data_IF_035596204869
#
_entry.id   IF_035596204869
#
_cell.length_a   1.000
_cell.length_b   1.000
_cell.length_c   1.000
_cell.angle_alpha   90.00
_cell.angle_beta   90.00
_cell.angle_gamma   90.00
#
_symmetry.space_group_name_H-M   'P 1'
#
loop_
_entity.id
_entity.type
_entity.pdbx_description
1 polymer ?
#
# COMPACT_ATOMS: atom_id res chain seq x y z
N UNK A 1 -4.38 16.92 8.38
CA UNK A 1 -5.17 16.27 7.76
C UNK A 1 -5.51 15.14 8.41
N UNK A 2 -6.49 14.58 9.39
CA UNK A 2 -6.58 13.31 9.80
C UNK A 2 -7.08 12.10 9.08
N UNK A 3 -6.61 11.18 9.78
CA UNK A 3 -6.94 9.83 8.83
C UNK A 3 -8.33 9.52 9.17
N UNK A 4 -8.98 9.17 7.97
CA UNK A 4 -10.81 8.67 7.52
C UNK A 4 -10.70 7.39 8.52
N UNK A 5 -9.90 6.68 9.31
CA UNK A 5 -10.35 5.88 10.19
C UNK A 5 -9.10 5.01 10.09
N UNK A 6 -9.06 3.66 10.47
CA UNK A 6 -8.05 2.39 11.00
C UNK A 6 -7.89 1.28 9.38
N UNK A 7 -6.95 1.33 8.54
CA UNK A 7 -6.02 0.15 7.74
C UNK A 7 -6.23 -0.76 8.26
N UNK A 8 -6.68 -2.08 7.32
CA UNK A 8 -5.98 -3.39 8.02
C UNK A 8 -5.42 -3.96 5.98
N UNK A 9 -4.39 -4.33 6.49
CA UNK A 9 -3.49 -4.29 5.09
C UNK A 9 -3.79 -5.85 4.98
N UNK A 10 -4.22 -6.75 3.75
CA UNK A 10 -4.48 -8.39 3.72
C UNK A 10 -3.58 -8.63 2.81
N UNK A 11 -2.89 -9.69 3.18
CA UNK A 11 -1.69 -10.28 2.69
C UNK A 11 -2.10 -11.22 0.96
N UNK A 12 -3.54 -11.78 1.86
CA UNK A 12 -4.05 -12.90 0.14
C UNK A 12 -4.31 -11.90 -0.71
N UNK A 13 -5.42 -10.43 -0.64
CA UNK A 13 -5.45 -9.47 -1.73
C UNK A 13 -4.26 -9.45 -2.60
N UNK A 14 -3.06 -8.75 -1.63
CA UNK A 14 -1.99 -8.60 -2.56
C UNK A 14 -1.40 -9.86 -3.19
N UNK A 15 -1.22 -10.60 -2.32
CA UNK A 15 -0.24 -11.95 -3.17
C UNK A 15 -1.11 -12.69 -4.41
N UNK A 16 -2.78 -12.67 -4.43
CA UNK A 16 -3.10 -12.94 -5.41
C UNK A 16 -3.06 -12.52 -6.77
N UNK A 17 -2.50 -10.85 -6.47
CA UNK A 17 -1.66 -10.38 -8.02
C UNK A 17 -0.39 -9.85 -7.63
N UNK A 18 0.48 -10.29 -6.70
CA UNK A 18 1.90 -9.97 -6.48
C UNK A 18 2.36 -11.38 -5.73
N UNK A 19 3.11 -12.16 -6.45
CA UNK A 19 3.33 -13.66 -6.27
C UNK A 19 4.43 -13.66 -5.73
N UNK A 20 5.37 -12.39 -5.91
CA UNK A 20 6.82 -12.17 -4.94
C UNK A 20 6.96 -11.76 -3.92
N UNK A 21 6.97 -12.08 -2.80
CA UNK A 21 7.39 -11.79 -1.41
C UNK A 21 8.62 -10.47 -1.41
N UNK A 22 8.77 -10.51 -2.21
CA UNK A 22 10.29 -9.68 -2.23
C UNK A 22 9.78 -8.65 -3.22
N UNK A 23 8.82 -8.51 -3.80
CA UNK A 23 8.18 -7.15 -4.59
C UNK A 23 7.31 -6.23 -3.36
N UNK A 24 7.52 -6.68 -1.95
CA UNK A 24 7.19 -5.51 -1.18
C UNK A 24 8.50 -5.50 0.20
N UNK A 25 8.89 -6.85 0.22
CA UNK A 25 9.68 -7.38 1.58
C UNK A 25 11.22 -7.19 0.89
N UNK A 26 12.25 -6.14 1.68
CA UNK A 26 12.20 -5.69 2.77
C UNK A 26 12.27 -4.06 1.73
N UNK A 27 12.27 -4.07 0.28
CA UNK A 27 11.99 -2.79 -0.09
C UNK A 27 10.89 -1.81 0.10
N UNK A 28 9.89 -2.21 0.27
CA UNK A 28 8.99 -1.62 1.02
C UNK A 28 8.43 -1.46 1.81
N UNK A 29 8.44 -2.92 2.51
CA UNK A 29 8.50 -2.61 4.29
C UNK A 29 9.01 -3.98 5.01
N UNK A 30 9.38 -3.65 6.22
CA UNK A 30 10.09 -4.25 6.83
C UNK A 30 9.19 -5.41 7.44
N UNK A 31 9.78 -6.58 7.50
CA UNK A 31 8.95 -7.79 7.58
C UNK A 31 8.57 -7.74 9.53
N UNK A 32 8.54 -7.23 9.89
CA UNK A 32 7.96 -6.74 11.12
C UNK A 32 7.18 -5.23 11.30
N UNK A 33 5.77 -6.11 11.57
CA UNK A 33 4.86 -4.55 11.76
C UNK A 33 5.14 -3.54 12.79
N UNK A 34 4.85 -2.61 12.30
CA UNK A 34 5.37 -1.23 12.64
C UNK A 34 6.54 -0.58 12.62
N UNK A 35 8.06 -1.41 11.67
CA UNK A 35 9.17 -0.94 11.62
C UNK A 35 9.44 -0.42 10.35
N UNK A 36 8.56 -0.27 9.65
CA UNK A 36 8.61 0.45 8.47
C UNK A 36 8.86 1.52 8.62
N UNK A 37 8.25 2.57 9.64
CA UNK A 37 8.24 3.77 9.74
C UNK A 37 6.92 4.18 9.84
N UNK A 38 6.45 5.52 10.24
CA UNK A 38 5.52 5.60 10.39
C UNK A 38 4.66 6.06 9.22
N UNK A 39 3.50 5.79 8.62
CA UNK A 39 3.04 5.67 7.45
C UNK A 39 1.89 7.11 7.66
N UNK A 40 1.76 8.37 7.00
CA UNK A 40 1.50 9.18 6.41
C UNK A 40 0.74 9.72 5.18
N UNK A 41 -0.34 9.88 4.69
CA UNK A 41 -0.63 10.40 3.67
C UNK A 41 0.24 11.02 2.99
N UNK A 42 0.88 12.45 3.12
CA UNK A 42 2.79 12.27 2.54
C UNK A 42 3.38 12.18 2.15
N UNK A 43 3.90 10.92 3.06
CA UNK A 43 4.40 9.72 2.51
C UNK A 43 3.98 8.49 1.33
N UNK A 44 2.45 8.72 1.26
CA UNK A 44 2.28 7.89 0.98
C UNK A 44 2.44 8.60 -0.79
N UNK A 45 2.10 9.41 -0.94
CA UNK A 45 1.88 10.93 -1.80
C UNK A 45 3.71 10.69 -2.69
N UNK A 46 4.57 10.58 -1.75
CA UNK A 46 6.14 10.42 -2.15
C UNK A 46 6.35 9.52 -2.26
N UNK A 47 5.50 8.19 -3.13
CA UNK A 47 5.81 6.48 -3.19
C UNK A 47 6.76 6.02 -2.36
N UNK A 48 5.75 6.34 -1.24
CA UNK A 48 6.57 5.62 -0.41
C UNK A 48 5.13 4.66 0.23
N UNK A 49 5.54 3.34 1.25
CA UNK A 49 4.53 2.67 1.61
C UNK A 49 3.43 2.12 0.44
N UNK A 50 2.59 1.95 0.82
CA UNK A 50 1.26 1.79 -0.70
C UNK A 50 1.64 2.64 -1.39
N UNK A 51 2.05 3.82 -1.22
CA UNK A 51 1.96 4.62 -2.90
C UNK A 51 2.92 4.25 -3.62
N UNK A 52 3.79 3.10 -3.45
CA UNK A 52 5.14 2.67 -4.03
C UNK A 52 4.21 2.10 -5.69
N UNK A 53 2.90 1.49 -5.39
CA UNK A 53 2.24 0.90 -5.68
C UNK A 53 0.77 1.53 -5.72
N UNK A 54 0.55 2.00 -5.37
CA UNK A 54 -0.91 2.55 -5.13
C UNK A 54 -0.97 4.32 -5.59
N UNK A 55 -0.32 4.30 -6.54
CA UNK A 55 -0.38 5.49 -7.31
C UNK A 55 -0.85 6.26 -8.66
N UNK A 56 -1.81 4.80 -8.84
CA UNK A 56 -2.28 5.28 -9.76
C UNK A 56 -1.96 5.20 -11.17
N UNK A 57 -0.59 4.93 -11.01
CA UNK A 57 0.19 4.47 -12.22
C UNK A 57 1.12 3.17 -12.69
N UNK A 58 1.09 2.65 -11.76
CA UNK A 58 2.02 1.07 -11.07
C UNK A 58 0.92 0.10 -11.71
N UNK A 59 1.46 -0.82 -12.85
CA UNK A 59 0.83 -1.76 -13.00
C UNK A 59 1.42 -3.32 -12.76
N UNK A 60 0.21 -3.80 -12.39
CA UNK A 60 0.83 -5.30 -11.71
C UNK A 60 -0.45 -6.02 -12.34
N UNK A 61 0.47 -7.27 -12.92
CA UNK A 61 -0.38 -8.32 -13.53
C UNK A 61 -1.43 -8.06 -14.96
N UNK A 62 -0.85 -6.53 -15.79
CA UNK A 62 -1.79 -6.06 -16.42
C UNK A 62 -2.95 -4.95 -16.08
N UNK A 63 -2.81 -4.54 -14.57
CA UNK A 63 -3.93 -3.81 -13.71
C UNK A 63 -3.58 -2.71 -13.66
N UNK A 64 -3.57 -1.43 -14.07
CA UNK A 64 -3.39 -0.58 -13.13
C UNK A 64 -4.16 -0.55 -11.74
N UNK A 65 -2.56 -0.23 -10.69
CA UNK A 65 -2.78 -0.88 -9.24
C UNK A 65 -3.79 0.69 -8.96
N UNK A 66 -4.83 0.91 -8.43
CA UNK A 66 -5.87 2.11 -7.49
C UNK A 66 -5.41 3.30 -7.31
N UNK A 67 -5.32 4.53 -7.27
CA UNK A 67 -4.59 5.61 -6.53
C UNK A 67 -4.73 5.82 -5.16
N UNK A 68 -3.87 6.11 -3.98
CA UNK A 68 -4.01 6.64 -3.13
C UNK A 68 -5.11 7.42 -2.15
N UNK A 69 -5.65 8.40 -3.40
CA UNK A 69 -6.76 8.92 -3.02
C UNK A 69 -8.14 8.77 -3.03
N UNK A 70 -8.22 7.06 -3.37
CA UNK A 70 -9.81 6.07 -2.85
C UNK A 70 -9.42 5.55 -1.70
N UNK A 71 -9.91 7.02 -0.90
CA UNK A 71 -9.59 6.84 0.46
C UNK A 71 -10.68 5.76 1.19
N UNK A 72 -11.84 5.16 0.49
CA UNK A 72 -12.57 4.45 0.48
C UNK A 72 -12.47 2.88 0.16
N UNK A 73 -10.97 2.85 -0.21
CA UNK A 73 -10.83 1.43 -0.50
C UNK A 73 -9.75 0.90 0.41
N UNK A 74 -9.09 1.83 1.41
CA UNK A 74 -8.31 1.11 2.25
C UNK A 74 -9.00 1.45 3.74
N UNK A 75 -9.88 2.47 3.94
CA UNK A 75 -10.41 2.83 5.05
C UNK A 75 -11.72 2.12 5.45
N UNK A 76 -11.79 0.82 5.09
CA UNK A 76 -12.67 0.00 5.02
C UNK A 76 -13.84 -0.48 6.95
N UNK A 77 -14.79 0.25 7.25
CA UNK A 77 -15.09 0.04 8.42
C UNK A 77 -14.91 -1.36 9.02
#
# INVERSE_FOLDING_TARGET
>A
MDSPGPVTFSHEKHKAKVEKCTECHVKVFKMKRGQSGTITLAALQEGKFCGACHNGKKQIAGTVVFPIDACDRCHTP
#
